data_IF_829477693896
#
_entry.id   IF_829477693896
#
_cell.length_a   1.000
_cell.length_b   1.000
_cell.length_c   1.000
_cell.angle_alpha   90.00
_cell.angle_beta   90.00
_cell.angle_gamma   90.00
#
_symmetry.space_group_name_H-M   'P 1'
#
loop_
_entity.id
_entity.type
_entity.pdbx_description
1 polymer ?
#
# COMPACT_ATOMS: atom_id res chain seq x y z
N UNK A 1 17.49 -8.29 -18.28
CA UNK A 1 18.17 -7.08 -18.12
C UNK A 1 17.37 -6.76 -16.34
N UNK A 2 18.42 -6.31 -15.84
CA UNK A 2 17.86 -5.96 -14.44
C UNK A 2 16.95 -4.05 -14.58
N UNK A 3 16.67 -4.24 -13.77
CA UNK A 3 15.90 -2.49 -13.87
C UNK A 3 17.30 -1.74 -13.16
N UNK A 4 16.97 -0.50 -13.59
CA UNK A 4 17.92 0.70 -13.11
C UNK A 4 17.11 1.94 -13.31
N UNK A 5 17.51 3.10 -12.33
CA UNK A 5 17.17 4.51 -12.28
C UNK A 5 17.98 5.48 -11.96
N UNK A 6 18.19 6.03 -12.75
CA UNK A 6 19.30 7.48 -13.76
C UNK A 6 18.17 8.82 -13.25
N UNK A 7 19.16 9.76 -13.37
CA UNK A 7 19.01 11.43 -12.98
C UNK A 7 19.53 11.89 -14.00
N UNK A 8 18.98 12.70 -14.45
CA UNK A 8 19.36 13.46 -15.56
C UNK A 8 18.83 14.73 -15.94
N UNK A 9 19.24 15.57 -16.12
CA UNK A 9 18.92 17.28 -16.35
C UNK A 9 18.33 17.57 -17.42
N UNK A 10 16.91 18.07 -17.81
CA UNK A 10 16.14 18.34 -19.09
C UNK A 10 15.76 20.04 -19.29
N UNK A 11 16.78 20.66 -19.86
CA UNK A 11 16.83 21.58 -19.80
C UNK A 11 15.93 22.12 -20.98
N UNK A 12 14.85 21.44 -21.55
CA UNK A 12 13.32 21.97 -22.34
C UNK A 12 12.30 22.33 -20.95
N UNK A 13 12.52 21.54 -19.61
CA UNK A 13 11.41 22.11 -19.02
C UNK A 13 12.22 21.91 -17.41
N UNK A 14 13.56 22.37 -17.54
CA UNK A 14 14.33 23.29 -16.56
C UNK A 14 13.81 21.97 -15.33
N UNK A 15 13.54 21.01 -15.47
CA UNK A 15 13.73 20.06 -14.08
C UNK A 15 14.99 18.85 -14.36
N UNK A 16 15.48 18.19 -13.27
CA UNK A 16 15.44 16.90 -13.18
C UNK A 16 14.91 15.59 -13.23
N UNK A 17 14.90 14.76 -14.16
CA UNK A 17 13.65 13.75 -14.35
C UNK A 17 15.08 12.38 -13.53
N UNK A 18 13.73 11.97 -12.83
CA UNK A 18 14.54 10.32 -12.63
C UNK A 18 13.37 9.57 -13.21
N UNK A 19 14.44 8.66 -14.21
CA UNK A 19 14.06 7.43 -15.37
C UNK A 19 14.29 6.29 -14.77
N UNK A 20 13.59 5.50 -15.12
CA UNK A 20 13.42 4.11 -15.06
C UNK A 20 13.28 3.62 -15.72
N UNK A 21 14.15 2.80 -16.22
CA UNK A 21 14.70 1.69 -17.79
C UNK A 21 14.25 2.95 -18.94
N UNK A 22 14.52 4.08 -19.05
CA UNK A 22 14.35 5.03 -19.96
C UNK A 22 13.22 5.71 -19.70
N UNK A 23 12.14 5.39 -18.65
CA UNK A 23 11.00 6.05 -18.59
C UNK A 23 11.28 6.85 -17.40
N UNK A 24 10.45 7.74 -17.92
CA UNK A 24 10.15 9.17 -16.77
C UNK A 24 9.36 8.68 -15.95
N UNK A 25 10.12 8.34 -14.46
CA UNK A 25 8.75 8.11 -13.69
C UNK A 25 8.86 9.43 -12.66
N UNK A 26 9.48 10.74 -11.64
CA UNK A 26 9.47 11.20 -10.96
C UNK A 26 10.28 12.61 -12.13
N UNK A 27 10.01 13.68 -11.43
CA UNK A 27 10.71 15.06 -12.27
C UNK A 27 10.45 15.91 -10.66
N UNK A 28 11.69 16.80 -10.67
CA UNK A 28 11.56 17.71 -9.58
C UNK A 28 13.05 19.12 -9.68
N UNK A 29 12.56 20.07 -9.80
CA UNK A 29 13.59 21.37 -9.33
C UNK A 29 15.30 20.76 -8.75
N UNK A 30 15.00 20.06 -7.67
CA UNK A 30 16.11 19.70 -6.96
C UNK A 30 16.88 18.67 -7.36
N UNK A 31 18.04 18.70 -7.70
CA UNK A 31 19.19 17.80 -8.13
C UNK A 31 19.50 16.80 -6.91
N UNK A 32 19.53 16.98 -5.63
CA UNK A 32 19.56 16.47 -4.58
C UNK A 32 18.52 15.47 -4.16
N UNK A 33 17.68 15.94 -4.36
CA UNK A 33 15.95 15.08 -4.18
C UNK A 33 16.12 13.99 -5.64
N UNK A 34 16.43 14.18 -7.19
CA UNK A 34 16.44 13.89 -8.20
C UNK A 34 17.38 12.45 -7.65
N UNK A 35 18.68 12.86 -7.14
CA UNK A 35 19.81 11.89 -7.27
C UNK A 35 19.20 10.90 -5.92
N UNK A 36 18.81 11.30 -4.91
CA UNK A 36 18.09 10.30 -3.73
C UNK A 36 17.33 9.62 -4.19
N UNK A 37 16.33 9.74 -5.01
CA UNK A 37 15.52 9.08 -5.46
C UNK A 37 15.80 7.93 -6.09
N UNK A 38 16.69 8.44 -7.27
CA UNK A 38 17.58 7.12 -8.15
C UNK A 38 18.11 6.09 -7.15
N UNK A 39 19.49 6.72 -6.37
CA UNK A 39 20.15 5.90 -5.72
C UNK A 39 19.18 5.20 -4.65
N UNK A 40 17.98 5.52 -3.96
CA UNK A 40 17.12 4.18 -3.73
C UNK A 40 16.11 3.52 -4.20
N UNK A 41 15.90 3.50 -5.65
CA UNK A 41 15.37 2.98 -6.35
C UNK A 41 16.74 1.92 -6.82
N UNK A 42 17.96 2.17 -7.59
CA UNK A 42 18.67 1.27 -7.56
C UNK A 42 19.22 0.54 -6.39
N UNK A 43 18.88 1.11 -5.22
CA UNK A 43 18.93 0.07 -4.11
C UNK A 43 18.19 -0.59 -3.73
N UNK A 44 17.08 -0.93 -4.42
CA UNK A 44 16.09 -1.43 -4.12
C UNK A 44 16.05 -2.59 -5.30
N UNK A 45 16.42 -1.72 -6.45
CA UNK A 45 16.86 -2.90 -7.58
C UNK A 45 17.87 -4.03 -7.47
N UNK A 46 18.67 -3.77 -6.84
CA UNK A 46 20.01 -4.59 -6.42
C UNK A 46 19.50 -5.91 -5.76
N UNK A 47 18.15 -5.97 -4.67
CA UNK A 47 18.11 -6.80 -4.31
C UNK A 47 17.25 -7.69 -5.20
N UNK A 48 18.20 -9.16 -5.43
CA UNK A 48 17.36 -9.68 -6.50
C UNK A 48 16.23 -11.00 -6.21
N UNK A 49 16.45 -10.95 -4.86
CA UNK A 49 14.93 -11.40 -4.00
C UNK A 49 13.88 -10.64 -3.96
N UNK A 50 13.65 -8.76 -4.33
CA UNK A 50 12.88 -8.16 -3.94
C UNK A 50 11.88 -8.48 -4.51
N UNK A 51 10.27 -8.78 -4.07
CA UNK A 51 8.86 -8.17 -4.82
C UNK A 51 8.40 -6.65 -5.37
N UNK A 52 9.23 -6.72 -6.30
CA UNK A 52 8.64 -5.06 -6.63
C UNK A 52 7.34 -5.02 -6.95
N UNK A 53 6.50 -6.19 -7.01
CA UNK A 53 5.11 -5.76 -6.99
C UNK A 53 4.57 -4.87 -5.77
N UNK A 54 5.31 -5.06 -4.91
CA UNK A 54 4.88 -4.20 -3.68
C UNK A 54 5.25 -2.58 -3.64
N UNK A 55 6.10 -1.89 -4.95
CA UNK A 55 5.91 -0.70 -5.02
C UNK A 55 4.53 -0.13 -4.55
N UNK A 56 4.49 0.63 -3.44
CA UNK A 56 2.77 1.30 -3.40
C UNK A 56 3.38 2.31 -2.65
N UNK A 57 1.78 3.29 -3.20
CA UNK A 57 1.56 4.64 -1.96
C UNK A 57 1.41 4.03 -0.46
N UNK A 58 2.07 4.75 0.51
CA UNK A 58 1.99 4.64 1.55
C UNK A 58 1.85 5.84 2.72
N UNK A 59 1.94 5.82 3.68
CA UNK A 59 2.37 6.96 4.60
C UNK A 59 3.09 6.99 5.37
N UNK A 60 3.85 7.94 5.92
CA UNK A 60 5.37 7.56 7.05
C UNK A 60 5.42 9.24 7.33
N UNK A 61 5.88 9.30 8.37
CA UNK A 61 6.81 10.49 8.68
C UNK A 61 5.55 11.99 8.58
N UNK A 62 4.23 11.79 8.83
CA UNK A 62 3.58 12.50 8.51
C UNK A 62 3.39 13.57 6.97
N UNK A 63 3.89 12.06 6.29
CA UNK A 63 3.23 12.58 5.15
C UNK A 63 3.16 11.71 4.32
N UNK A 64 2.62 11.84 2.48
CA UNK A 64 2.35 10.40 2.03
C UNK A 64 3.46 10.40 0.79
N UNK A 65 3.97 9.26 0.91
CA UNK A 65 5.20 8.60 0.43
C UNK A 65 4.84 7.50 -0.72
N UNK A 66 5.87 6.77 -1.73
CA UNK A 66 6.19 5.66 -2.35
C UNK A 66 7.01 4.64 -1.70
N UNK A 67 6.85 3.63 -1.44
CA UNK A 67 8.08 2.65 -0.65
C UNK A 67 7.92 1.34 -1.56
N UNK A 68 8.72 0.79 -1.48
CA UNK A 68 8.77 -0.96 -1.62
C UNK A 68 9.07 -1.81 -0.13
N UNK A 69 8.12 -2.58 0.58
CA UNK A 69 8.29 -3.02 1.89
C UNK A 69 8.79 -4.12 1.32
N UNK A 70 9.13 -4.93 2.42
CA UNK A 70 10.52 -6.28 2.33
C UNK A 70 9.66 -7.39 2.00
N UNK A 71 8.98 -7.41 1.32
CA UNK A 71 8.30 -9.02 0.95
C UNK A 71 9.42 -9.67 -0.07
N UNK A 72 10.11 -10.71 -0.14
CA UNK A 72 10.99 -11.33 -0.60
C UNK A 72 10.90 -12.78 -0.97
N UNK A 73 11.47 -13.36 -1.66
CA UNK A 73 11.39 -14.71 -2.49
C UNK A 73 12.33 -15.45 -1.78
N UNK A 74 12.58 -16.54 -0.97
CA UNK A 74 13.30 -17.58 -1.07
C UNK A 74 14.40 -17.23 0.52
N UNK A 75 13.86 -16.53 1.57
CA UNK A 75 14.06 -15.84 2.84
C UNK A 75 14.08 -16.99 4.14
N UNK A 76 13.29 -18.24 3.59
CA UNK A 76 12.46 -18.44 4.72
C UNK A 76 11.35 -18.30 5.30
N UNK A 77 10.53 -17.27 4.75
CA UNK A 77 9.63 -16.57 5.00
C UNK A 77 8.26 -16.86 3.96
N UNK A 78 7.13 -17.65 4.89
CA UNK A 78 6.23 -18.11 4.50
C UNK A 78 4.98 -17.44 4.46
N UNK A 79 3.98 -16.80 3.84
CA UNK A 79 2.30 -16.83 4.03
C UNK A 79 1.53 -17.87 4.04
N UNK A 80 1.13 -18.10 5.37
CA UNK A 80 -0.11 -19.19 5.29
C UNK A 80 -1.20 -18.68 4.94
N UNK A 81 -1.59 -19.36 3.80
CA UNK A 81 -3.45 -18.84 3.85
C UNK A 81 -4.26 -19.71 4.13
N UNK A 82 -5.55 -18.53 4.52
CA UNK A 82 -6.54 -19.56 5.08
C UNK A 82 -7.31 -20.32 3.90
N UNK A 83 -7.30 -21.79 3.80
CA UNK A 83 -7.57 -22.74 2.54
C UNK A 83 -8.72 -23.58 3.43
N UNK A 84 -10.21 -23.00 2.89
CA UNK A 84 -11.32 -23.93 3.60
C UNK A 84 -11.55 -24.87 2.44
N UNK A 85 -11.50 -24.69 1.51
CA UNK A 85 -11.54 -25.31 -0.25
C UNK A 85 -11.30 -26.35 -0.54
N UNK A 86 -10.31 -27.05 -0.15
CA UNK A 86 -10.13 -28.32 -0.17
C UNK A 86 -10.35 -29.56 0.86
N UNK A 87 -10.70 -29.29 2.03
CA UNK A 87 -11.80 -30.65 2.70
C UNK A 87 -10.28 -31.49 3.11
N UNK A 88 -9.49 -31.14 2.58
CA UNK A 88 -7.81 -32.19 3.91
C UNK A 88 -6.89 -31.07 4.66
N UNK A 89 -6.11 -31.81 5.34
CA UNK A 89 -5.29 -31.00 6.17
C UNK A 89 -3.96 -30.30 5.46
N UNK A 90 -4.71 -29.34 3.96
CA UNK A 90 -3.02 -28.63 3.62
C UNK A 90 -3.76 -27.57 3.64
N UNK A 91 -2.97 -26.40 4.42
CA UNK A 91 -2.82 -24.89 4.26
C UNK A 91 -2.19 -24.61 2.88
N UNK A 92 -2.36 -23.66 2.14
CA UNK A 92 -2.10 -23.23 0.65
C UNK A 92 -1.18 -22.03 1.43
N UNK A 93 0.10 -21.73 0.91
CA UNK A 93 0.76 -21.19 1.25
C UNK A 93 1.63 -20.82 -0.13
N UNK A 94 2.42 -19.08 0.26
CA UNK A 94 3.08 -18.52 -0.78
C UNK A 94 4.59 -18.49 -0.05
N UNK A 95 5.79 -18.65 -0.86
CA UNK A 95 7.03 -19.06 -0.66
C UNK A 95 7.79 -17.46 -0.14
N UNK A 96 7.01 -16.35 0.39
CA UNK A 96 7.31 -15.13 0.72
C UNK A 96 6.45 -14.82 1.75
N UNK A 97 7.05 -14.00 2.78
CA UNK A 97 6.09 -13.38 4.00
C UNK A 97 5.60 -12.05 3.48
N UNK A 98 4.54 -11.35 3.26
CA UNK A 98 4.43 -10.53 2.13
C UNK A 98 3.36 -9.70 3.39
N UNK A 99 3.33 -9.72 4.50
CA UNK A 99 2.58 -8.88 5.54
C UNK A 99 3.68 -8.52 6.48
N UNK A 100 5.48 -8.65 6.35
CA UNK A 100 5.93 -8.24 7.50
C UNK A 100 5.87 -6.37 7.80
N UNK A 101 5.97 -6.24 9.14
CA UNK A 101 5.91 -5.01 9.70
C UNK A 101 7.29 -4.19 8.81
N UNK A 102 6.92 -3.37 7.64
CA UNK A 102 8.05 -2.57 7.23
C UNK A 102 8.09 -1.57 7.74
N UNK A 103 8.61 -1.10 7.42
CA UNK A 103 9.25 0.76 8.44
C UNK A 103 9.58 1.37 7.07
N UNK A 104 8.95 2.83 6.96
CA UNK A 104 9.65 3.51 6.11
C UNK A 104 11.38 3.75 6.35
N UNK A 105 12.43 3.20 5.72
CA UNK A 105 13.77 3.20 6.15
C UNK A 105 14.23 3.53 4.73
N UNK A 106 15.54 4.31 4.89
CA UNK A 106 16.23 5.00 4.13
C UNK A 106 17.73 4.42 4.44
N UNK A 107 17.99 2.96 4.20
CA UNK A 107 19.00 1.89 4.34
C UNK A 107 20.08 1.86 3.40
N UNK A 108 21.32 2.14 3.41
CA UNK A 108 22.91 2.27 2.57
C UNK A 108 22.44 0.70 2.03
N UNK A 109 21.56 -0.80 2.59
CA UNK A 109 21.70 -1.78 2.38
C UNK A 109 20.67 -1.95 0.92
N UNK A 110 21.22 -2.90 0.01
CA UNK A 110 19.79 -3.36 -0.61
C UNK A 110 18.75 -3.54 -0.06
N UNK A 111 18.78 -4.90 1.17
CA UNK A 111 17.66 -5.37 1.64
C UNK A 111 17.61 -4.80 2.69
N UNK A 112 17.72 -4.06 3.16
CA UNK A 112 17.14 -2.64 3.84
C UNK A 112 16.84 -1.48 3.68
N UNK A 113 16.67 -0.84 2.55
CA UNK A 113 15.57 0.06 1.63
C UNK A 113 14.62 0.16 1.36
N UNK A 114 13.66 0.81 1.86
CA UNK A 114 12.14 0.58 1.59
C UNK A 114 11.63 1.83 1.35
N UNK A 115 12.17 2.97 1.33
CA UNK A 115 11.74 4.54 1.19
C UNK A 115 12.05 4.39 -0.53
N UNK A 116 11.56 5.47 -1.18
CA UNK A 116 11.30 5.74 -2.35
C UNK A 116 11.36 7.32 -2.29
N UNK A 117 10.33 7.58 -2.26
CA UNK A 117 9.92 9.52 -2.70
C UNK A 117 9.26 9.83 -1.22
N UNK A 118 8.90 10.64 -1.22
CA UNK A 118 8.16 11.45 0.29
C UNK A 118 7.34 12.40 -0.92
N UNK A 119 6.35 12.24 -0.81
CA UNK A 119 5.30 13.78 -1.64
C UNK A 119 5.36 15.10 -0.73
N UNK A 120 5.85 15.99 -1.42
CA UNK A 120 5.39 17.50 -0.75
C UNK A 120 3.91 17.55 -0.01
N UNK A 121 4.32 17.92 1.15
CA UNK A 121 2.69 17.85 1.51
C UNK A 121 1.79 19.36 0.85
N UNK A 122 2.92 20.43 0.20
CA UNK A 122 2.25 21.41 -0.46
C UNK A 122 1.83 21.12 -1.49
N UNK A 123 1.53 19.87 -2.16
CA UNK A 123 1.04 19.31 -3.41
C UNK A 123 -0.51 19.27 -2.86
N UNK A 124 -1.30 19.89 -3.93
CA UNK A 124 -3.25 19.31 -3.70
C UNK A 124 -3.09 18.18 -3.28
N UNK A 125 -3.16 17.27 -4.20
CA UNK A 125 -3.62 15.59 -4.07
C UNK A 125 -2.59 14.74 -3.43
N UNK A 126 -1.51 15.06 -2.45
CA UNK A 126 -0.53 13.79 -2.50
C UNK A 126 -0.28 12.46 -2.62
N UNK A 127 -2.11 12.12 -1.73
CA UNK A 127 -1.87 10.61 -1.91
C UNK A 127 -2.05 10.39 -3.59
N UNK A 128 -2.87 11.06 -3.76
CA UNK A 128 -3.03 10.67 -5.67
C UNK A 128 -1.55 10.94 -6.13
N UNK A 129 -0.48 11.68 -6.20
CA UNK A 129 0.39 11.76 -6.41
C UNK A 129 1.58 10.82 -6.45
N UNK A 130 1.18 9.95 -5.01
CA UNK A 130 1.46 8.91 -4.12
C UNK A 130 1.61 7.97 -5.40
N UNK A 131 0.30 7.59 -5.50
CA UNK A 131 0.04 6.39 -6.03
C UNK A 131 0.24 6.59 -7.33
N UNK A 132 -0.19 8.07 -8.28
CA UNK A 132 0.15 8.05 -9.68
C UNK A 132 2.38 7.74 -9.91
N UNK A 133 2.66 8.47 -9.04
CA UNK A 133 3.94 8.18 -9.24
C UNK A 133 4.59 6.44 -9.13
N UNK A 134 4.07 5.77 -7.70
CA UNK A 134 3.96 4.51 -7.73
C UNK A 134 3.94 3.45 -9.28
N UNK A 135 2.89 4.23 -9.62
CA UNK A 135 2.41 3.39 -10.94
C UNK A 135 3.57 3.69 -12.19
N UNK A 136 3.97 5.01 -12.40
CA UNK A 136 5.06 5.31 -13.27
C UNK A 136 6.01 4.39 -13.32
N UNK A 137 6.68 4.07 -11.68
CA UNK A 137 7.91 3.21 -11.93
C UNK A 137 7.26 1.34 -11.53
N UNK A 138 6.15 1.16 -11.36
CA UNK A 138 5.47 0.06 -11.86
C UNK A 138 5.43 -0.12 -13.12
N UNK A 139 5.25 0.83 -13.89
CA UNK A 139 5.06 0.34 -15.28
C UNK A 139 6.41 0.81 -16.37
N UNK A 140 7.26 1.45 -15.52
CA UNK A 140 8.71 1.16 -16.21
C UNK A 140 9.51 -0.61 -15.84
N UNK A 141 9.10 -0.82 -14.75
CA UNK A 141 9.97 -2.04 -14.32
C UNK A 141 9.79 -3.39 -15.18
N UNK A 142 10.52 -4.71 -14.77
CA UNK A 142 10.30 -5.67 -14.68
C UNK A 142 10.53 -6.49 -12.76
N UNK A 143 9.14 -7.69 -13.05
CA UNK A 143 9.57 -7.93 -11.68
C UNK A 143 10.67 -8.96 -11.70
N UNK A 144 11.71 -9.38 -10.66
CA UNK A 144 12.14 -10.28 -10.66
C UNK A 144 12.15 -11.69 -10.57
N UNK A 145 10.57 -11.75 -10.06
CA UNK A 145 10.21 -13.00 -10.34
C UNK A 145 8.72 -13.02 -10.37
N UNK A 146 7.77 -13.82 -10.72
CA UNK A 146 6.66 -13.82 -10.77
C UNK A 146 5.66 -13.47 -9.49
N UNK A 147 4.58 -12.88 -9.11
CA UNK A 147 4.09 -12.51 -8.15
C UNK A 147 3.25 -13.01 -7.58
N UNK A 148 2.36 -13.35 -6.81
CA UNK A 148 1.57 -13.45 -5.91
C UNK A 148 0.11 -14.49 -6.96
N UNK A 149 0.26 -13.95 -7.97
CA UNK A 149 -0.79 -14.54 -9.13
C UNK A 149 0.08 -14.94 -10.01
N UNK A 150 1.17 -14.84 -10.07
CA UNK A 150 1.91 -15.95 -11.37
C UNK A 150 1.99 -14.64 -12.12
N UNK A 151 1.80 -13.65 -12.34
CA UNK A 151 2.20 -12.45 -13.24
C UNK A 151 3.38 -12.13 -13.29
N UNK A 152 4.26 -12.00 -14.83
CA UNK A 152 5.81 -11.69 -14.53
C UNK A 152 5.91 -10.11 -14.99
N UNK A 153 5.53 -9.23 -14.83
CA UNK A 153 4.70 -8.19 -15.43
C UNK A 153 4.29 -7.46 -13.66
N UNK A 154 4.91 -6.49 -13.74
CA UNK A 154 4.14 -5.70 -12.34
C UNK A 154 3.19 -4.83 -12.82
N UNK A 155 1.80 -5.23 -11.72
CA UNK A 155 0.33 -4.78 -12.51
C UNK A 155 0.30 -3.51 -11.65
N UNK A 156 -0.37 -2.81 -12.71
CA UNK A 156 -0.49 -1.16 -12.09
C UNK A 156 -1.68 -1.41 -11.04
N UNK A 157 -1.77 -0.49 -10.35
CA UNK A 157 -2.71 -0.11 -9.41
C UNK A 157 -3.83 0.86 -9.76
N UNK A 158 -5.04 0.08 -9.52
CA UNK A 158 -6.17 1.00 -10.38
C UNK A 158 -5.85 2.62 -9.49
N UNK A 159 -6.59 3.18 -10.08
CA UNK A 159 -6.68 4.83 -10.34
C UNK A 159 -7.62 5.11 -10.19
N UNK A 160 -8.48 5.81 -8.61
CA UNK A 160 -9.79 6.06 -8.53
C UNK A 160 -9.82 7.75 -9.36
N UNK A 161 -11.15 7.97 -10.00
CA UNK A 161 -11.69 8.59 -10.37
C UNK A 161 -12.01 10.01 -9.76
N UNK A 162 -12.11 10.14 -8.63
CA UNK A 162 -12.07 11.11 -7.65
C UNK A 162 -10.51 11.45 -7.24
N UNK A 163 -10.08 12.36 -7.88
CA UNK A 163 -8.58 12.83 -7.07
C UNK A 163 -8.46 14.24 -6.75
N UNK A 164 -9.68 14.74 -6.60
CA UNK A 164 -10.04 16.17 -6.26
C UNK A 164 -9.65 16.52 -4.40
N UNK A 165 -8.96 17.86 -3.82
CA UNK A 165 -8.60 17.54 -2.72
C UNK A 165 -9.71 18.13 -1.64
N UNK A 166 -11.04 18.57 -2.43
CA UNK A 166 -12.13 18.65 -1.82
C UNK A 166 -12.88 17.63 -0.94
N UNK A 167 -13.85 17.55 -0.09
CA UNK A 167 -14.73 16.94 0.38
C UNK A 167 -15.51 16.75 -0.82
N UNK A 168 -16.13 16.09 -1.44
CA UNK A 168 -17.38 15.60 -2.14
C UNK A 168 -18.90 15.80 -1.37
N UNK A 169 -19.12 14.75 -0.51
CA UNK A 169 -19.36 14.48 0.44
C UNK A 169 -19.55 13.86 1.60
N UNK A 170 -20.10 13.49 2.76
CA UNK A 170 -19.87 12.83 4.11
C UNK A 170 -20.47 11.84 3.73
N UNK A 171 -19.90 10.63 3.80
CA UNK A 171 -20.66 9.08 3.85
C UNK A 171 -21.32 8.63 4.69
N UNK A 172 -20.89 9.02 6.16
CA UNK A 172 -20.70 9.02 7.47
C UNK A 172 -20.15 9.84 8.31
N UNK A 173 -21.04 10.18 9.56
CA UNK A 173 -20.14 11.75 10.77
C UNK A 173 -19.81 10.29 11.37
N UNK A 174 -20.23 9.29 11.81
CA UNK A 174 -20.44 8.09 12.82
C UNK A 174 -19.87 6.44 12.27
N UNK A 175 -18.86 6.15 12.10
CA UNK A 175 -18.85 4.70 11.88
C UNK A 175 -18.00 3.94 12.34
N UNK A 176 -18.11 2.49 12.35
CA UNK A 176 -17.04 1.28 13.02
C UNK A 176 -15.99 2.01 12.27
N UNK A 177 -14.64 1.72 12.76
CA UNK A 177 -13.33 1.09 12.02
C UNK A 177 -12.51 0.17 12.80
N UNK A 178 -12.24 -0.98 12.21
CA UNK A 178 -11.05 -1.63 12.26
C UNK A 178 -9.96 -1.59 11.12
N UNK A 179 -9.50 -3.13 11.76
CA UNK A 179 -7.94 -2.68 10.84
C UNK A 179 -8.09 -4.15 9.76
N UNK A 180 -7.80 -3.71 8.15
CA UNK A 180 -7.84 -4.96 7.30
C UNK A 180 -6.05 -5.20 6.82
N UNK A 181 -5.75 -6.32 6.65
CA UNK A 181 -4.71 -6.55 6.42
C UNK A 181 -3.45 -6.24 7.60
N UNK A 182 -2.80 -6.68 7.99
CA UNK A 182 -2.06 -6.59 9.11
C UNK A 182 -0.11 -7.35 9.27
N UNK A 183 0.54 -6.84 9.88
CA UNK A 183 2.29 -7.46 9.52
C UNK A 183 2.21 -8.88 9.97
N UNK A 184 1.60 -9.14 10.70
CA UNK A 184 1.72 -10.54 11.55
C UNK A 184 0.51 -11.83 10.46
N UNK A 185 -0.25 -11.49 9.62
CA UNK A 185 -1.06 -12.43 8.98
C UNK A 185 -0.28 -13.34 8.60
N UNK A 186 -1.48 -14.45 8.32
CA UNK A 186 -0.38 -15.69 7.74
C UNK A 186 0.87 -15.69 8.02
N UNK A 187 1.64 -16.03 9.42
CA UNK A 187 2.75 -15.91 9.19
C UNK A 187 3.02 -17.76 10.15
N UNK A 188 1.49 -18.28 10.83
CA UNK A 188 1.75 -19.71 10.86
C UNK A 188 0.44 -20.33 9.95
N UNK A 189 0.27 -21.38 9.51
CA UNK A 189 -0.81 -22.51 9.77
C UNK A 189 -1.93 -22.18 10.72
N UNK A 190 -3.04 -22.11 10.31
CA UNK A 190 -4.34 -22.22 11.15
C UNK A 190 -5.52 -20.96 10.44
N UNK A 191 -6.84 -20.48 11.34
CA UNK A 191 -7.76 -19.48 11.31
C UNK A 191 -7.25 -18.38 11.57
N UNK A 192 -6.19 -18.26 12.67
CA UNK A 192 -5.67 -17.02 12.89
C UNK A 192 -4.34 -17.12 13.15
N UNK A 193 -3.60 -16.10 13.26
CA UNK A 193 -1.81 -16.16 13.09
C UNK A 193 -1.22 -15.32 14.90
N UNK A 194 -0.35 -15.26 15.35
CA UNK A 194 -0.09 -14.65 16.82
C UNK A 194 0.18 -13.55 16.29
N UNK A 195 -0.08 -11.74 16.97
CA UNK A 195 0.20 -10.88 17.30
C UNK A 195 0.74 -10.23 17.86
N UNK A 196 1.67 -10.24 18.04
CA UNK A 196 2.03 -9.40 19.51
C UNK A 196 1.93 -7.99 19.43
N UNK A 197 1.96 -7.50 17.97
CA UNK A 197 1.79 -6.25 17.70
C UNK A 197 0.27 -5.50 17.40
N UNK A 198 -0.74 -6.41 17.84
CA UNK A 198 -1.96 -5.82 18.37
C UNK A 198 -2.69 -6.34 19.76
N UNK A 199 -2.18 -7.35 20.28
CA UNK A 199 -1.93 -7.64 21.34
C UNK A 199 -3.20 -9.11 21.38
N UNK A 200 -3.95 -9.32 20.12
CA UNK A 200 -4.59 -10.53 19.80
C UNK A 200 -4.39 -11.50 18.48
N UNK A 201 -4.94 -12.65 18.31
CA UNK A 201 -4.62 -13.20 17.40
C UNK A 201 -5.39 -12.88 16.30
N UNK A 202 -4.84 -12.55 15.01
CA UNK A 202 -5.07 -12.29 14.15
C UNK A 202 -6.04 -13.16 12.82
N UNK A 203 -6.63 -12.87 12.29
CA UNK A 203 -7.38 -13.55 11.54
C UNK A 203 -6.63 -13.84 9.99
N UNK A 204 -6.22 -15.30 9.81
CA UNK A 204 -5.41 -15.53 8.48
C UNK A 204 -6.03 -15.18 7.56
N UNK A 205 -5.13 -14.80 6.27
CA UNK A 205 -5.26 -13.76 4.91
C UNK A 205 -6.13 -14.79 3.89
N UNK A 206 -7.25 -15.15 2.96
CA UNK A 206 -7.45 -16.32 2.14
C UNK A 206 -6.85 -15.90 0.97
N UNK A 207 -6.56 -15.14 0.69
CA UNK A 207 -5.99 -14.74 -0.87
C UNK A 207 -5.23 -13.46 -0.69
N UNK A 208 -4.17 -13.26 -1.32
CA UNK A 208 -3.17 -12.00 -1.27
C UNK A 208 -3.07 -11.10 -2.01
N UNK A 209 -4.49 -10.83 -2.65
CA UNK A 209 -4.92 -9.72 -3.25
C UNK A 209 -6.81 -9.48 -2.76
N UNK A 210 -6.40 -8.23 -3.52
CA UNK A 210 -8.04 -7.34 -3.10
C UNK A 210 -8.87 -7.77 -4.04
N UNK A 211 -10.15 -7.34 -3.62
CA UNK A 211 -11.47 -7.85 -4.50
C UNK A 211 -11.24 -6.67 -5.70
N UNK A 212 -11.00 -5.37 -5.66
CA UNK A 212 -10.67 -4.93 -6.76
C UNK A 212 -9.48 -5.07 -7.69
N UNK A 213 -9.54 -5.41 -8.60
CA UNK A 213 -8.43 -5.60 -9.54
C UNK A 213 -7.38 -6.15 -8.90
N UNK A 214 -7.53 -7.45 -8.58
CA UNK A 214 -6.63 -8.65 -8.21
C UNK A 214 -5.11 -7.72 -7.87
N UNK A 215 -5.10 -6.89 -7.22
CA UNK A 215 -3.92 -6.09 -6.71
C UNK A 215 -3.58 -6.71 -5.91
N UNK A 216 -2.12 -6.99 -5.58
CA UNK A 216 -1.31 -7.86 -4.58
C UNK A 216 -1.91 -7.09 -3.55
N UNK A 217 -2.34 -7.04 -2.13
CA UNK A 217 -2.38 -6.47 -1.41
C UNK A 217 -0.91 -6.47 0.24
N UNK A 218 -0.30 -5.36 0.44
CA UNK A 218 0.11 -5.59 1.54
C UNK A 218 -0.47 -4.47 2.87
N UNK A 219 0.16 -4.80 3.93
CA UNK A 219 -0.48 -3.53 4.97
C UNK A 219 0.01 -2.52 5.35
N UNK A 220 0.87 -2.09 4.16
CA UNK A 220 1.34 -0.43 3.70
C UNK A 220 0.92 0.35 3.15
N UNK A 221 -0.29 -0.70 2.17
CA UNK A 221 -0.88 0.35 0.95
C UNK A 221 -2.10 0.87 1.62
N UNK A 222 -1.90 1.58 0.94
CA UNK A 222 -2.74 3.13 1.50
C UNK A 222 -4.21 2.67 0.79
N UNK A 223 -4.84 1.70 1.46
CA UNK A 223 -6.14 0.78 1.09
C UNK A 223 -7.02 1.09 2.01
N UNK A 224 -8.36 0.32 1.85
CA UNK A 224 -9.08 0.66 2.93
C UNK A 224 -10.34 -1.01 2.04
N UNK A 225 -11.06 -1.84 3.32
CA UNK A 225 -12.20 -2.37 2.58
C UNK A 225 -13.11 -1.24 3.47
N UNK A 226 -14.45 -1.55 2.19
CA UNK A 226 -15.96 -0.84 2.97
C UNK A 226 -16.81 -2.01 3.17
N UNK A 227 -17.95 -1.83 4.31
CA UNK A 227 -18.66 -2.71 4.76
C UNK A 227 -19.79 -2.93 3.88
N UNK A 228 -20.32 -4.23 2.64
CA UNK A 228 -21.57 -4.06 2.31
C UNK A 228 -23.03 -3.60 2.77
N UNK A 229 -22.76 -3.39 3.88
CA UNK A 229 -24.10 -2.41 4.53
C UNK A 229 -24.43 -1.30 3.84
N UNK A 230 -25.55 -0.74 3.67
CA UNK A 230 -25.97 0.32 2.54
C UNK A 230 -25.79 0.51 1.13
N UNK A 231 -24.75 -0.63 0.81
CA UNK A 231 -24.46 -0.44 -0.51
C UNK A 231 -23.31 0.32 -0.52
N UNK A 232 -22.58 0.52 0.49
CA UNK A 232 -21.04 1.25 0.61
C UNK A 232 -19.89 0.91 -0.38
N UNK A 233 -19.35 -0.50 -0.05
CA UNK A 233 -18.36 -0.64 -1.07
C UNK A 233 -18.97 -1.03 -2.46
N UNK A 234 -20.21 -1.58 -3.01
CA UNK A 234 -20.52 -1.47 -4.76
C UNK A 234 -20.72 0.02 -4.52
N UNK A 235 -20.90 1.26 -4.20
CA UNK A 235 -20.82 2.83 -4.21
C UNK A 235 -19.42 3.68 -4.54
N UNK A 236 -18.64 2.91 -3.35
CA UNK A 236 -17.32 3.44 -3.50
C UNK A 236 -15.90 2.69 -3.35
N UNK A 237 -16.60 1.60 -4.14
CA UNK A 237 -15.03 0.90 -4.71
C UNK A 237 -14.50 1.67 -5.88
N UNK A 238 -12.96 1.67 -5.61
CA UNK A 238 -11.98 2.40 -6.35
C UNK A 238 -12.52 3.84 -7.10
N UNK A 239 -12.75 4.17 -5.25
CA UNK A 239 -12.88 5.96 -4.82
C UNK A 239 -11.65 5.92 -3.41
N UNK A 240 -11.02 7.41 -3.57
CA UNK A 240 -10.66 7.98 -2.65
C UNK A 240 -11.74 8.24 -1.41
N UNK A 241 -11.22 7.77 -0.50
CA UNK A 241 -12.27 8.20 1.33
C UNK A 241 -10.72 8.73 1.96
N UNK A 242 -11.43 10.24 3.03
CA UNK A 242 -11.06 10.43 3.93
C UNK A 242 -11.34 9.75 5.07
N UNK A 243 -10.60 9.39 5.97
CA UNK A 243 -11.29 9.05 7.16
C UNK A 243 -10.51 9.69 8.57
N UNK A 244 -11.49 10.00 9.49
CA UNK A 244 -11.13 11.02 10.12
C UNK A 244 -11.42 10.21 11.57
N UNK A 245 -10.17 10.31 12.72
CA UNK A 245 -10.75 9.81 13.82
C UNK A 245 -11.15 10.72 14.49
N UNK A 246 -12.35 10.03 15.12
CA UNK A 246 -13.46 11.20 16.13
C UNK A 246 -12.85 11.59 17.54
N UNK A 247 -12.30 10.31 18.09
CA UNK A 247 -11.22 11.03 19.22
C UNK A 247 -10.44 11.79 18.95
N UNK A 248 -9.47 12.00 18.07
CA UNK A 248 -8.32 12.99 17.20
C UNK A 248 -8.58 13.36 15.86
N UNK A 249 -9.45 14.24 16.15
CA UNK A 249 -9.81 14.78 14.92
C UNK A 249 -8.80 15.53 13.83
N UNK A 250 -7.71 15.60 14.48
CA UNK A 250 -6.46 15.79 14.08
C UNK A 250 -5.73 15.19 13.12
N UNK A 251 -6.41 13.79 13.43
CA UNK A 251 -5.51 12.89 12.36
C UNK A 251 -6.94 12.05 11.34
N UNK A 252 -5.89 12.43 10.20
CA UNK A 252 -7.24 11.66 9.03
C UNK A 252 -6.22 11.28 8.31
N UNK A 253 -6.81 10.57 6.98
CA UNK A 253 -6.15 9.58 6.33
C UNK A 253 -6.56 9.87 4.76
N UNK A 254 -6.22 9.44 3.90
CA UNK A 254 -7.01 9.58 2.66
C UNK A 254 -6.83 8.13 1.86
N UNK A 255 -7.57 7.26 2.03
CA UNK A 255 -7.19 5.86 1.53
C UNK A 255 -8.21 5.61 -0.10
N UNK A 256 -7.28 4.66 -0.81
CA UNK A 256 -8.27 3.72 -1.48
C UNK A 256 -8.97 2.94 -1.41
N UNK A 257 -10.51 2.94 -1.51
CA UNK A 257 -11.48 1.78 -1.13
C UNK A 257 -10.90 0.47 -2.32
N UNK A 258 -10.31 -0.66 -2.19
CA UNK A 258 -10.21 -1.68 -2.79
C UNK A 258 -10.83 -3.07 -2.51
N UNK A 259 -11.74 -2.77 -1.24
CA UNK A 259 -11.91 -4.40 -0.69
C UNK A 259 -13.34 -4.62 -0.09
N UNK A 260 -14.15 -5.28 -0.09
CA UNK A 260 -15.39 -5.70 0.82
C UNK A 260 -15.15 -5.79 1.97
N UNK A 261 -15.45 -5.23 3.16
CA UNK A 261 -15.45 -5.34 4.66
C UNK A 261 -16.67 -6.30 5.02
N UNK A 262 -16.90 -7.09 6.06
CA UNK A 262 -18.13 -7.57 6.48
C UNK A 262 -19.54 -6.28 6.60
N UNK A 263 -20.71 -6.89 6.57
CA UNK A 263 -21.66 -6.51 7.05
C UNK A 263 -21.65 -5.73 8.39
N UNK A 264 -21.38 -4.26 8.87
CA UNK A 264 -22.20 -3.44 9.97
C UNK A 264 -20.46 -3.26 9.85
N UNK A 265 -19.82 -2.85 9.50
CA UNK A 265 -18.33 -2.88 10.14
C UNK A 265 -17.83 -1.38 9.56
N UNK A 266 -18.77 -0.34 8.88
CA UNK A 266 -18.03 0.47 8.17
C UNK A 266 -17.04 0.45 7.33
N UNK A 267 -15.66 0.77 8.03
CA UNK A 267 -14.41 1.10 6.89
C UNK A 267 -13.26 -0.19 8.10
N UNK A 268 -12.98 -0.49 7.37
CA UNK A 268 -11.15 -1.42 7.29
C UNK A 268 -10.18 -1.11 6.88
N UNK A 269 -9.59 -0.12 7.81
CA UNK A 269 -7.84 0.17 7.29
C UNK A 269 -7.08 -0.30 7.09
N UNK A 270 -5.87 -0.66 5.91
CA UNK A 270 -4.43 -1.05 5.92
C UNK A 270 -3.78 -0.64 7.19
N UNK A 271 -3.30 -1.78 8.04
CA UNK A 271 -2.84 -1.12 9.11
C UNK A 271 -2.05 -0.32 9.12
N UNK A 272 -0.78 0.48 8.17
CA UNK A 272 -0.38 1.72 8.35
C UNK A 272 -1.29 2.73 8.23
N UNK A 273 -2.68 2.89 7.35
CA UNK A 273 -3.48 3.78 7.37
C UNK A 273 -4.27 3.36 8.97
N UNK A 274 -4.30 2.81 9.71
CA UNK A 274 -4.91 2.45 11.31
C UNK A 274 -4.23 3.45 11.68
N UNK A 275 -2.89 2.51 12.11
CA UNK A 275 -1.80 3.50 13.16
C UNK A 275 -1.88 4.76 12.61
N UNK A 276 -1.59 5.41 11.42
CA UNK A 276 -1.30 7.06 11.45
C UNK A 276 -2.38 7.38 12.21
N UNK A 277 -3.82 7.16 11.83
CA UNK A 277 -4.87 7.99 12.42
C UNK A 277 -5.35 7.81 14.13
N UNK A 278 -4.30 6.94 14.50
CA UNK A 278 -4.07 7.13 15.81
C UNK A 278 -4.90 5.38 16.79
N UNK A 279 -4.96 4.29 15.83
CA UNK A 279 -5.61 3.12 15.98
C UNK A 279 -6.91 3.02 16.51
N UNK A 280 -7.77 3.83 15.84
CA UNK A 280 -9.03 4.09 15.84
C UNK A 280 -10.15 2.05 16.37
N UNK A 281 -10.63 2.05 16.79
CA UNK A 281 -11.19 0.92 17.28
C UNK A 281 -12.66 1.02 17.57
N UNK A 282 -13.30 0.34 17.56
CA UNK A 282 -15.05 0.14 17.66
C UNK A 282 -15.67 0.99 16.99
N UNK A 283 -17.60 0.94 17.40
CA UNK A 283 -18.21 1.32 16.68
C UNK A 283 -17.46 3.18 16.52
N UNK A 284 -18.87 3.73 15.70
CA UNK A 284 -18.55 5.70 15.89
C UNK A 284 -16.99 6.10 16.12
N UNK A 285 -15.93 5.40 15.94
CA UNK A 285 -14.93 5.65 15.80
C UNK A 285 -14.31 6.45 15.10
N UNK A 286 -14.78 7.19 13.53
CA UNK A 286 -14.03 7.46 12.27
C UNK A 286 -15.61 8.34 11.89
N UNK A 287 -15.15 9.81 11.14
CA UNK A 287 -16.03 10.14 9.82
C UNK A 287 -15.68 9.63 9.00
N UNK A 288 -16.25 9.43 7.63
CA UNK A 288 -15.99 9.36 6.37
C UNK A 288 -16.19 10.10 5.65
N UNK A 289 -15.65 10.55 4.36
CA UNK A 289 -15.91 11.51 3.60
C UNK A 289 -15.49 10.96 2.25
N UNK A 290 -16.23 11.00 1.07
CA UNK A 290 -15.84 11.22 -0.51
C UNK A 290 -14.67 12.53 -0.75
N UNK A 291 -13.88 11.96 -1.61
CA UNK A 291 -12.82 13.04 -2.29
C UNK A 291 -13.72 13.12 -3.06
N UNK A 292 -13.01 14.45 -3.76
CA UNK A 292 -13.98 14.94 -4.68
C UNK A 292 -13.38 14.53 -6.30
#
# INVERSE_FOLDING_TARGET
>A
MSNSATATYNSNFQIYEVKVNEKMVFGTDNSTQANTIRDRLNRIFADPNRDLDFITPSYANGSYVVCCPKVRSNVNEITYLYDTSNGSNGWRHYKEKLYEPTNWADSTSASGQTSILTISNSTTAPWYNALHTANLIRSAIKLNFNDALGRSTCRQLEVPSNTKATVARVISNSARCDVYGIPCQGTEPGKTSACSELGWRAQNISNTYTWIDTEVFHPQDLTAAMTSTNNWHSTYKNKFVKVTNLSNTSKSIIVKVTDKAPAGKGIELSYRAWVEIGRPLDNNSVKIELMG
#
